data_IF_684309819334
#
_entry.id   IF_684309819334
#
_cell.length_a   1.000
_cell.length_b   1.000
_cell.length_c   1.000
_cell.angle_alpha   90.00
_cell.angle_beta   90.00
_cell.angle_gamma   90.00
#
_symmetry.space_group_name_H-M   'P 1'
#
loop_
_entity.id
_entity.type
_entity.pdbx_description
1 polymer ?
#
# COMPACT_ATOMS: atom_id res chain seq x y z
N UNK A 1 -13.48 9.25 -5.11
CA UNK A 1 -11.93 9.79 -5.10
C UNK A 1 -10.96 8.58 -5.42
N UNK A 2 -10.71 8.06 -6.43
CA UNK A 2 -9.86 7.16 -6.78
C UNK A 2 -8.16 7.55 -6.46
N UNK A 3 -7.92 8.14 -5.53
CA UNK A 3 -6.47 8.48 -4.74
C UNK A 3 -6.06 7.21 -4.28
N UNK A 4 -4.49 7.45 -5.09
CA UNK A 4 -3.28 6.39 -4.57
C UNK A 4 -2.55 6.67 -3.40
N UNK A 5 -2.09 5.84 -2.63
CA UNK A 5 -1.41 6.20 -1.27
C UNK A 5 0.34 5.46 -1.73
N UNK A 6 0.61 6.65 -2.06
CA UNK A 6 2.30 6.61 -2.25
C UNK A 6 3.18 6.82 -1.04
N UNK A 7 3.95 5.84 -0.55
CA UNK A 7 4.67 5.69 0.55
C UNK A 7 6.14 5.12 0.15
N UNK A 8 7.33 5.61 0.93
CA UNK A 8 8.19 4.64 1.50
C UNK A 8 8.18 3.26 1.53
N UNK A 9 7.45 3.38 3.01
CA UNK A 9 6.82 2.07 3.96
C UNK A 9 5.58 2.64 4.65
N UNK A 10 4.98 1.64 4.77
CA UNK A 10 3.61 1.48 5.44
C UNK A 10 3.86 1.24 7.02
N UNK A 11 2.69 1.92 8.11
CA UNK A 11 2.51 1.68 9.40
C UNK A 11 1.58 0.71 9.59
N UNK A 12 1.35 0.26 10.90
CA UNK A 12 0.21 -0.67 11.40
C UNK A 12 -1.05 0.20 11.77
N UNK A 13 -1.00 1.85 11.93
CA UNK A 13 -1.51 2.82 12.12
C UNK A 13 -2.36 3.57 10.72
N UNK A 14 -2.19 2.63 9.95
CA UNK A 14 -2.41 3.36 8.24
C UNK A 14 -3.49 2.32 7.86
N UNK A 15 -3.76 1.94 8.61
CA UNK A 15 -5.45 0.64 7.86
C UNK A 15 -6.38 1.53 7.35
N UNK A 16 -6.87 2.80 7.91
CA UNK A 16 -7.77 3.64 7.94
C UNK A 16 -7.11 4.55 6.11
N UNK A 17 -5.96 4.86 6.06
CA UNK A 17 -5.65 5.25 5.07
C UNK A 17 -5.98 4.30 3.83
N UNK A 18 -5.87 3.10 3.81
CA UNK A 18 -5.75 2.27 3.40
C UNK A 18 -7.36 1.79 2.74
N UNK A 19 -8.35 1.98 3.22
CA UNK A 19 -9.73 1.79 3.27
C UNK A 19 -10.53 2.87 2.62
N UNK A 20 -9.62 4.25 2.36
CA UNK A 20 -10.06 5.25 1.69
C UNK A 20 -9.13 5.39 -0.03
N UNK A 21 -8.40 4.57 0.40
CA UNK A 21 -7.11 4.39 -0.96
C UNK A 21 -8.04 3.49 -2.01
N UNK A 22 -7.50 3.68 -3.36
CA UNK A 22 -8.10 2.72 -4.63
C UNK A 22 -6.80 1.52 -4.83
N UNK A 23 -6.07 2.37 -4.61
CA UNK A 23 -4.50 1.79 -4.60
C UNK A 23 -3.37 1.64 -4.37
N UNK A 24 -2.84 0.72 -3.58
CA UNK A 24 -1.12 1.45 -2.92
C UNK A 24 0.45 1.14 -3.36
N UNK A 25 1.24 2.02 -3.31
CA UNK A 25 2.45 2.23 -4.13
C UNK A 25 3.41 2.05 -3.00
N UNK A 26 4.60 1.26 -2.69
CA UNK A 26 5.37 1.11 -1.77
C UNK A 26 7.11 0.96 -2.16
N UNK A 27 7.93 2.04 -1.97
CA UNK A 27 9.64 1.46 -2.30
C UNK A 27 9.55 0.28 -1.45
N UNK A 28 9.49 0.44 -0.19
CA UNK A 28 9.89 -1.07 0.45
C UNK A 28 8.68 -2.20 0.49
N UNK A 29 9.19 -3.31 0.65
CA UNK A 29 7.80 -4.54 0.30
C UNK A 29 8.43 -5.65 -0.16
N UNK A 30 7.26 -6.70 0.06
CA UNK A 30 7.98 -7.82 -0.67
C UNK A 30 6.11 -8.53 -0.51
N UNK A 31 5.97 -9.45 -1.09
CA UNK A 31 4.57 -10.05 -1.41
C UNK A 31 4.39 -10.58 -0.04
N UNK A 32 4.78 -10.60 0.57
CA UNK A 32 4.23 -10.80 1.95
C UNK A 32 4.41 -9.43 3.15
N UNK A 33 4.72 -8.47 2.72
CA UNK A 33 5.04 -7.20 3.42
C UNK A 33 3.15 -6.69 4.38
N UNK A 34 3.38 -5.91 5.26
CA UNK A 34 1.94 -5.19 5.56
C UNK A 34 1.18 -4.44 4.69
N UNK A 35 1.84 -3.70 3.62
CA UNK A 35 0.99 -2.72 2.82
C UNK A 35 0.33 -4.25 1.99
N UNK A 36 1.06 -5.13 1.40
CA UNK A 36 0.90 -6.21 0.65
C UNK A 36 -0.23 -6.84 1.03
N UNK A 37 -0.09 -7.54 2.29
CA UNK A 37 -1.47 -8.09 3.15
C UNK A 37 -2.53 -7.50 3.32
N UNK A 38 -2.28 -5.91 3.56
CA UNK A 38 -3.70 -5.73 4.06
C UNK A 38 -4.43 -5.06 3.03
N UNK A 39 -3.71 -4.85 1.75
CA UNK A 39 -4.45 -4.25 0.40
C UNK A 39 -5.16 -5.56 -0.22
N UNK A 40 -4.84 -6.80 0.08
CA UNK A 40 -4.93 -8.32 -0.33
C UNK A 40 -6.56 -8.17 0.65
N UNK A 41 -6.20 -7.87 2.15
CA UNK A 41 -7.49 -7.88 2.81
C UNK A 41 -8.55 -6.88 2.15
N UNK A 42 -8.70 -5.59 1.52
CA UNK A 42 -9.31 -4.71 1.74
C UNK A 42 -9.21 -4.98 0.27
N UNK A 43 -9.13 -5.64 -0.72
CA UNK A 43 -9.44 -5.96 -2.14
C UNK A 43 -8.85 -4.97 -3.18
N UNK A 44 -8.03 -4.00 -2.81
CA UNK A 44 -7.80 -3.18 -3.48
C UNK A 44 -6.04 -3.63 -4.06
N UNK A 45 -5.88 -2.95 -5.13
CA UNK A 45 -4.37 -3.00 -5.98
C UNK A 45 -3.21 -2.42 -5.02
N UNK A 46 -2.27 -3.64 -5.00
CA UNK A 46 -1.11 -3.13 -4.45
C UNK A 46 0.62 -3.23 -5.55
N UNK A 47 1.10 -2.35 -5.26
CA UNK A 47 2.96 -2.85 -5.83
C UNK A 47 3.70 -1.92 -4.81
N UNK A 48 4.45 -3.27 -4.59
CA UNK A 48 5.49 -3.18 -3.27
C UNK A 48 7.09 -3.19 -3.82
N UNK A 49 7.88 -2.73 -3.09
CA UNK A 49 9.17 -3.01 -3.58
C UNK A 49 9.56 -2.30 -5.02
N UNK A 50 9.09 -1.26 -5.09
CA UNK A 50 9.16 -0.33 -6.25
C UNK A 50 10.76 0.31 -6.24
N UNK A 51 11.35 0.18 -5.10
CA UNK A 51 12.69 1.38 -4.92
C UNK A 51 12.84 2.73 -5.15
N UNK A 52 12.03 3.30 -6.05
CA UNK A 52 11.80 5.15 -5.90
C UNK A 52 10.39 4.82 -7.00
N UNK A 53 9.46 5.08 -6.15
CA UNK A 53 7.57 5.30 -6.12
C UNK A 53 7.35 6.96 -6.54
N UNK A 54 7.73 7.62 -5.95
CA UNK A 54 7.93 8.93 -6.23
C UNK A 54 9.07 9.89 -7.31
#
# INVERSE_FOLDING_TARGET
NGEILVSASTNIGWTHLFSQAAAVLTDIGAQLSHAATVARELGIPAVVGTGNST
#
